data_IF_484609731895
#
_entry.id   IF_484609731895
#
_cell.length_a   1.000
_cell.length_b   1.000
_cell.length_c   1.000
_cell.angle_alpha   90.00
_cell.angle_beta   90.00
_cell.angle_gamma   90.00
#
_symmetry.space_group_name_H-M   'P 1'
#
loop_
_entity.id
_entity.type
_entity.pdbx_description
1 polymer ?
#
# COMPACT_ATOMS: atom_id res chain seq x y z
N UNK A 1 -8.69 -28.75 -12.79
CA UNK A 1 -9.32 -27.98 -13.74
C UNK A 1 -10.64 -27.43 -12.94
N UNK A 2 -10.18 -26.16 -12.38
CA UNK A 2 -11.08 -25.62 -11.73
C UNK A 2 -11.90 -24.37 -13.10
N UNK A 3 -13.14 -24.07 -13.11
CA UNK A 3 -13.44 -23.37 -14.42
C UNK A 3 -12.64 -21.50 -13.97
N UNK A 4 -12.11 -21.13 -14.63
CA UNK A 4 -12.00 -19.22 -14.33
C UNK A 4 -13.04 -18.78 -15.04
N UNK A 5 -13.88 -19.10 -14.33
CA UNK A 5 -14.90 -17.97 -14.84
C UNK A 5 -14.67 -16.97 -13.87
N UNK A 6 -14.19 -15.49 -14.29
CA UNK A 6 -13.65 -14.46 -13.99
C UNK A 6 -15.09 -13.72 -13.47
N UNK A 7 -15.86 -13.93 -12.73
CA UNK A 7 -17.26 -13.75 -12.28
C UNK A 7 -17.03 -12.76 -11.00
N UNK A 8 -17.73 -11.46 -11.47
CA UNK A 8 -17.22 -10.54 -10.41
C UNK A 8 -18.08 -10.89 -8.98
N UNK A 9 -17.21 -11.61 -8.14
CA UNK A 9 -17.86 -12.07 -6.81
C UNK A 9 -17.92 -10.75 -5.96
N UNK A 10 -19.42 -9.98 -6.09
CA UNK A 10 -19.72 -8.92 -5.05
C UNK A 10 -19.21 -9.24 -3.41
N UNK A 11 -18.91 -10.32 -2.93
CA UNK A 11 -18.22 -10.44 -1.59
C UNK A 11 -17.11 -10.24 -1.39
N UNK A 12 -16.24 -10.66 -2.51
CA UNK A 12 -14.51 -10.24 -2.97
C UNK A 12 -14.79 -8.89 -3.05
N UNK A 13 -15.08 -8.01 -4.00
CA UNK A 13 -15.50 -6.65 -3.76
C UNK A 13 -15.60 -6.14 -2.70
N UNK A 14 -16.70 -6.16 -2.23
CA UNK A 14 -17.20 -5.86 -1.32
C UNK A 14 -16.11 -5.85 0.65
N UNK A 15 -15.49 -7.20 0.44
CA UNK A 15 -14.48 -7.53 1.15
C UNK A 15 -13.13 -6.68 1.16
N UNK A 16 -12.63 -6.42 -0.16
CA UNK A 16 -11.15 -5.90 -0.52
C UNK A 16 -11.65 -4.21 -0.58
N UNK A 17 -12.62 -3.81 -0.82
CA UNK A 17 -12.96 -2.62 -0.79
C UNK A 17 -12.76 -1.88 0.41
N UNK A 18 -13.40 -2.61 1.57
CA UNK A 18 -13.76 -2.74 2.67
C UNK A 18 -12.48 -2.14 4.09
N UNK A 19 -11.83 -3.49 3.40
CA UNK A 19 -10.62 -3.49 4.09
C UNK A 19 -9.43 -2.53 4.01
N UNK A 20 -9.50 -2.63 2.23
CA UNK A 20 -8.45 -1.38 1.69
C UNK A 20 -8.41 0.14 1.79
N UNK A 21 -10.03 0.23 2.08
CA UNK A 21 -9.99 1.75 1.57
C UNK A 21 -9.94 2.21 3.07
N UNK A 22 -10.50 1.84 4.51
CA UNK A 22 -9.67 2.75 5.85
C UNK A 22 -8.26 2.52 5.70
N UNK A 23 -7.71 1.00 5.42
CA UNK A 23 -5.74 1.29 5.23
C UNK A 23 -5.52 2.41 4.43
N UNK A 24 -6.00 2.62 3.72
CA UNK A 24 -5.23 4.19 2.46
C UNK A 24 -5.48 5.55 3.07
N UNK A 25 -6.58 5.54 3.83
CA UNK A 25 -7.05 6.75 4.05
C UNK A 25 -6.64 7.92 4.64
N UNK A 26 -5.31 7.33 5.39
CA UNK A 26 -4.31 8.87 6.00
C UNK A 26 -3.20 8.42 5.51
N UNK A 27 -2.63 8.06 4.09
CA UNK A 27 -2.41 7.75 3.99
C UNK A 27 -1.15 9.40 2.32
N UNK A 28 0.01 9.07 2.39
CA UNK A 28 0.66 10.36 2.17
C UNK A 28 0.15 10.25 0.22
N UNK A 29 -0.35 9.34 0.14
CA UNK A 29 -0.81 9.38 -1.68
C UNK A 29 -2.08 10.18 -1.68
N UNK A 30 -2.46 9.71 -0.94
CA UNK A 30 -4.02 10.21 -0.96
C UNK A 30 -4.05 12.20 -0.24
N UNK A 31 -2.90 12.58 0.42
CA UNK A 31 -3.03 13.74 0.77
C UNK A 31 -2.32 14.83 -0.23
N UNK A 32 -1.57 13.76 -1.30
CA UNK A 32 -0.62 14.05 -2.89
C UNK A 32 -1.98 14.04 -3.92
N UNK A 33 -2.53 13.14 -4.11
CA UNK A 33 -3.73 13.69 -4.43
C UNK A 33 -5.02 14.81 -4.45
N UNK A 34 -5.21 15.21 -3.25
CA UNK A 34 -5.74 16.27 -3.04
C UNK A 34 -5.43 17.25 -3.00
N UNK A 35 -3.88 17.34 -2.63
CA UNK A 35 -2.99 18.62 -3.22
C UNK A 35 -3.15 18.58 -4.26
N UNK A 36 -3.18 18.07 -5.33
CA UNK A 36 -2.71 17.86 -6.83
C UNK A 36 -4.44 18.25 -7.47
N UNK A 37 -5.71 17.83 -7.11
CA UNK A 37 -7.13 17.79 -7.01
C UNK A 37 -7.42 19.46 -6.82
N UNK A 38 -6.41 20.56 -6.13
CA UNK A 38 -6.77 21.32 -6.26
C UNK A 38 -5.69 22.57 -6.96
N UNK A 39 -5.02 21.53 -7.50
CA UNK A 39 -4.12 22.56 -8.41
C UNK A 39 -4.00 22.83 -9.99
N UNK A 40 -4.78 21.68 -10.23
CA UNK A 40 -5.38 20.89 -11.63
C UNK A 40 -6.74 20.22 -11.60
N UNK A 41 -6.85 20.19 -12.78
CA UNK A 41 -8.55 19.79 -13.74
C UNK A 41 -8.99 18.62 -12.57
N UNK A 42 -9.55 18.48 -11.57
CA UNK A 42 -10.38 17.02 -10.67
C UNK A 42 -10.42 16.44 -12.04
N UNK A 43 -10.60 15.99 -12.51
CA UNK A 43 -11.05 14.82 -13.42
C UNK A 43 -9.65 14.29 -13.85
N UNK A 44 -9.15 15.56 -14.33
CA UNK A 44 -7.50 14.66 -15.01
C UNK A 44 -6.82 13.82 -13.62
N UNK A 45 -6.92 14.77 -12.48
CA UNK A 45 -6.10 14.05 -11.43
C UNK A 45 -6.53 12.95 -11.08
N UNK A 46 -8.05 12.70 -11.18
CA UNK A 46 -8.93 11.43 -10.45
C UNK A 46 -8.59 10.43 -11.73
N UNK A 47 -8.76 10.77 -13.17
CA UNK A 47 -8.18 9.50 -14.14
C UNK A 47 -6.90 9.03 -13.90
N UNK A 48 -5.80 10.40 -13.78
CA UNK A 48 -4.36 9.94 -13.12
C UNK A 48 -4.06 8.80 -12.63
N UNK A 49 -4.80 9.54 -11.36
CA UNK A 49 -4.99 8.58 -9.98
C UNK A 49 -5.22 7.05 -10.30
N UNK A 50 -6.47 7.01 -10.83
CA UNK A 50 -7.20 5.66 -10.89
C UNK A 50 -6.13 4.50 -12.00
N UNK A 51 -5.98 5.35 -12.79
CA UNK A 51 -5.34 4.57 -14.09
C UNK A 51 -3.75 3.84 -13.08
N UNK A 52 -2.98 5.32 -12.69
CA UNK A 52 -2.07 4.31 -11.55
C UNK A 52 -2.58 3.39 -11.24
N UNK A 53 -3.34 3.51 -9.93
CA UNK A 53 -3.95 2.78 -9.40
C UNK A 53 -3.98 1.17 -9.65
N UNK A 54 -4.63 1.42 -10.81
CA UNK A 54 -5.05 -0.09 -11.42
C UNK A 54 -3.79 -0.76 -12.29
N UNK A 55 -2.89 -0.03 -12.58
CA UNK A 55 -1.29 -0.35 -13.42
C UNK A 55 -0.45 -0.41 -12.13
N UNK A 56 -0.67 -0.35 -10.85
CA UNK A 56 0.04 -1.02 -9.96
C UNK A 56 -0.83 -2.05 -9.77
N UNK A 57 -2.19 -2.22 -9.18
CA UNK A 57 -2.89 -3.74 -8.85
C UNK A 57 -2.54 -4.59 -9.89
N UNK A 58 -2.17 -4.61 -11.07
CA UNK A 58 -2.09 -5.09 -12.17
C UNK A 58 -0.64 -6.04 -11.97
N UNK A 59 0.14 -4.73 -11.74
CA UNK A 59 1.76 -5.92 -11.34
C UNK A 59 1.73 -6.65 -10.05
N UNK A 60 1.24 -6.01 -9.07
CA UNK A 60 1.10 -6.65 -7.86
C UNK A 60 0.67 -8.06 -7.60
N UNK A 61 -0.72 -7.80 -8.25
CA UNK A 61 -1.32 -9.20 -8.89
C UNK A 61 -0.76 -10.26 -9.59
N UNK A 62 -0.48 -10.04 -10.93
CA UNK A 62 0.32 -10.87 -11.52
C UNK A 62 1.77 -11.42 -11.15
N UNK A 63 2.85 -10.28 -10.30
CA UNK A 63 3.30 -10.82 -9.21
C UNK A 63 3.58 -12.14 -8.37
N UNK A 64 2.25 -11.73 -7.47
CA UNK A 64 1.48 -12.12 -6.56
C UNK A 64 1.89 -13.90 -7.24
N UNK A 65 0.91 -13.83 -8.27
CA UNK A 65 0.65 -14.87 -8.89
C UNK A 65 1.80 -15.62 -9.17
N UNK A 66 2.88 -15.01 -9.68
CA UNK A 66 3.97 -16.21 -10.50
C UNK A 66 5.05 -16.40 -8.87
N UNK A 67 5.05 -15.65 -7.89
CA UNK A 67 5.17 -15.57 -6.43
C UNK A 67 4.95 -17.08 -5.93
N UNK A 68 3.38 -17.77 -6.13
CA UNK A 68 2.78 -18.52 -6.06
C UNK A 68 3.39 -20.24 -6.60
N UNK A 69 4.23 -19.47 -7.50
CA UNK A 69 4.74 -20.95 -8.38
C UNK A 69 6.20 -21.58 -7.34
N UNK A 70 6.78 -20.78 -6.70
CA UNK A 70 7.46 -21.26 -6.01
C UNK A 70 7.36 -21.69 -4.60
N UNK A 71 8.30 -22.38 -4.05
CA UNK A 71 7.99 -22.98 -2.79
C UNK A 71 7.76 -22.30 -1.83
N UNK A 72 6.20 -22.26 -1.11
CA UNK A 72 5.84 -21.83 0.02
C UNK A 72 6.56 -21.19 0.82
N UNK A 73 7.54 -22.04 1.49
CA UNK A 73 8.21 -22.21 2.52
C UNK A 73 9.59 -21.01 2.53
N UNK A 74 10.42 -20.74 1.11
CA UNK A 74 10.97 -20.03 0.42
C UNK A 74 10.25 -18.41 0.86
N UNK A 75 9.17 -18.30 0.03
CA UNK A 75 8.16 -17.19 0.09
C UNK A 75 7.50 -16.40 1.65
N UNK A 76 7.39 -17.42 2.52
CA UNK A 76 7.06 -16.97 3.77
C UNK A 76 8.47 -16.39 4.40
N UNK A 77 9.52 -17.22 4.05
CA UNK A 77 10.80 -16.81 4.51
C UNK A 77 11.14 -15.33 4.13
N UNK A 78 11.40 -15.31 3.23
CA UNK A 78 11.54 -13.66 2.71
C UNK A 78 10.53 -12.98 3.04
N UNK A 79 9.45 -12.99 2.90
CA UNK A 79 8.11 -12.62 3.46
C UNK A 79 8.36 -12.23 4.82
N UNK A 80 8.88 -12.51 6.01
CA UNK A 80 9.04 -12.97 7.16
C UNK A 80 9.89 -11.98 7.87
N UNK A 81 11.45 -12.37 6.62
CA UNK A 81 12.38 -11.39 6.70
C UNK A 81 12.26 -9.75 6.14
N UNK A 82 11.26 -9.33 5.17
CA UNK A 82 11.09 -8.46 4.83
C UNK A 82 10.27 -6.92 5.83
N UNK A 83 9.21 -8.16 6.56
CA UNK A 83 8.02 -7.81 7.23
C UNK A 83 8.91 -7.52 8.81
N UNK A 84 9.98 -8.30 9.48
CA UNK A 84 11.13 -7.93 10.59
C UNK A 84 11.83 -7.02 10.10
N UNK A 85 12.45 -6.67 8.65
CA UNK A 85 12.90 -5.38 8.36
C UNK A 85 12.33 -4.21 8.53
N UNK A 86 11.54 -4.19 7.68
CA UNK A 86 10.53 -3.02 8.04
C UNK A 86 10.06 -2.58 9.55
N UNK A 87 9.57 -3.92 10.37
CA UNK A 87 9.24 -3.50 11.69
C UNK A 87 10.55 -2.65 12.78
N UNK A 88 11.66 -3.04 12.21
CA UNK A 88 12.85 -2.49 12.81
C UNK A 88 13.31 -0.96 12.20
N UNK A 89 13.25 -0.89 10.89
CA UNK A 89 13.43 0.49 10.14
C UNK A 89 12.22 1.34 10.78
N UNK A 90 11.10 0.86 10.72
CA UNK A 90 9.89 1.61 11.66
C UNK A 90 10.21 2.18 12.79
N UNK A 91 10.79 1.05 13.78
CA UNK A 91 11.14 1.46 15.30
C UNK A 91 11.80 2.85 15.41
N UNK A 92 13.28 2.58 14.64
CA UNK A 92 14.11 3.19 14.35
C UNK A 92 13.77 4.38 14.01
N UNK A 93 13.29 4.60 13.22
CA UNK A 93 12.81 5.48 12.46
C UNK A 93 11.47 7.02 13.44
N UNK A 94 10.55 5.87 13.89
CA UNK A 94 10.13 6.53 15.04
C UNK A 94 10.97 6.95 16.41
N UNK A 95 11.98 6.51 16.72
CA UNK A 95 12.96 6.50 18.03
C UNK A 95 14.04 7.99 17.43
N UNK A 96 14.03 8.12 16.33
CA UNK A 96 14.76 9.15 16.08
C UNK A 96 14.23 10.50 15.60
N UNK A 97 13.07 10.23 15.44
CA UNK A 97 11.80 11.64 15.62
C UNK A 97 11.28 12.12 16.93
N UNK A 98 11.21 11.20 17.64
CA UNK A 98 11.07 11.49 19.13
C UNK A 98 12.15 12.48 19.26
N UNK A 99 13.56 12.01 19.47
CA UNK A 99 14.94 12.32 19.83
C UNK A 99 15.06 13.80 19.26
N UNK A 100 14.89 13.63 17.89
CA UNK A 100 14.59 15.69 17.48
C UNK A 100 13.85 16.11 18.09
N UNK A 101 12.44 15.86 18.27
CA UNK A 101 11.45 16.15 18.86
C UNK A 101 11.85 17.01 20.30
N UNK A 102 12.34 16.05 21.41
CA UNK A 102 13.13 16.17 22.75
C UNK A 102 14.51 17.23 22.58
N UNK A 103 15.26 17.14 21.95
CA UNK A 103 15.95 17.42 21.24
C UNK A 103 15.53 19.38 21.12
N UNK A 104 14.92 19.61 20.07
CA UNK A 104 14.00 21.05 19.96
C UNK A 104 13.87 21.59 20.84
N UNK A 105 12.68 20.61 21.91
CA UNK A 105 12.49 21.31 23.61
C UNK A 105 13.10 22.37 24.56
N UNK A 106 14.64 21.17 24.73
CA UNK A 106 15.54 21.72 25.15
C UNK A 106 16.26 22.47 24.71
N UNK A 107 16.53 23.30 23.62
CA UNK A 107 16.45 24.01 22.99
C UNK A 107 15.47 25.70 22.69
N UNK A 108 14.67 25.87 23.36
CA UNK A 108 13.61 26.51 23.21
C UNK A 108 13.68 27.32 24.95
#
# INVERSE_FOLDING_TARGET
MTSLSVALDMAVVIATFAVIFPAELPDKSFIAALVLATRYPRLMVWLGASAAFVVHMAIAVSAGALLGLLPQRLVLGVAAALFAFGAVNLIRGGLHARAEEEAEEEAE
#
